data_IF_066702964609
#
_entry.id   IF_066702964609
#
_cell.length_a   1.000
_cell.length_b   1.000
_cell.length_c   1.000
_cell.angle_alpha   90.00
_cell.angle_beta   90.00
_cell.angle_gamma   90.00
#
_symmetry.space_group_name_H-M   'P 1'
#
loop_
_entity.id
_entity.type
_entity.pdbx_description
1 polymer ?
#
# COMPACT_ATOMS: atom_id res chain seq x y z
N UNK A 1 58.81 -18.34 14.47
CA UNK A 1 57.94 -18.05 15.41
C UNK A 1 57.06 -16.78 15.24
N UNK A 2 55.86 -16.72 14.87
CA UNK A 2 55.21 -15.44 14.38
C UNK A 2 54.64 -15.00 15.51
N UNK A 3 54.79 -13.31 15.62
CA UNK A 3 54.71 -12.76 17.08
C UNK A 3 53.28 -12.42 16.99
N UNK A 4 52.66 -13.20 17.86
CA UNK A 4 51.33 -13.28 19.00
C UNK A 4 50.51 -11.37 18.10
N UNK A 5 49.87 -11.59 17.78
CA UNK A 5 48.93 -10.37 17.31
C UNK A 5 48.91 -9.71 19.12
N UNK A 6 49.54 -8.59 19.34
CA UNK A 6 48.79 -7.98 20.57
C UNK A 6 47.54 -7.49 20.83
N UNK A 7 46.68 -7.59 21.91
CA UNK A 7 45.55 -7.41 21.56
C UNK A 7 45.34 -5.96 21.91
N UNK A 8 44.16 -5.45 21.36
CA UNK A 8 44.08 -4.00 21.10
C UNK A 8 43.60 -3.48 22.99
N UNK A 9 44.37 -2.15 23.13
CA UNK A 9 43.81 -1.53 24.45
C UNK A 9 42.40 -1.62 24.51
N UNK A 10 42.15 -2.00 25.90
CA UNK A 10 40.87 -1.30 26.48
C UNK A 10 40.31 -0.25 26.48
N UNK A 11 39.30 0.50 27.28
CA UNK A 11 39.23 1.44 27.14
C UNK A 11 39.25 2.12 28.23
N UNK A 12 39.45 1.38 29.77
CA UNK A 12 40.59 1.45 30.67
C UNK A 12 42.00 1.74 30.86
N UNK A 13 42.96 0.83 30.24
CA UNK A 13 44.07 1.23 29.76
C UNK A 13 44.07 2.79 28.55
N UNK A 14 43.70 2.81 28.12
CA UNK A 14 43.48 4.13 27.63
C UNK A 14 43.40 5.59 28.08
N UNK A 15 42.40 5.22 29.49
CA UNK A 15 41.96 6.28 30.06
C UNK A 15 43.16 6.58 30.99
N UNK A 16 43.97 5.17 31.17
CA UNK A 16 45.32 5.23 32.54
C UNK A 16 46.44 6.03 31.90
N UNK A 17 46.50 6.09 30.55
CA UNK A 17 47.40 6.38 29.45
C UNK A 17 47.67 7.59 29.41
N UNK A 18 45.94 7.97 29.31
CA UNK A 18 45.67 9.68 28.72
C UNK A 18 46.10 10.58 31.24
N UNK A 19 45.59 10.05 31.65
CA UNK A 19 45.32 10.44 33.34
C UNK A 19 46.77 10.18 33.54
N UNK A 20 48.18 9.39 33.10
CA UNK A 20 49.42 9.46 33.23
C UNK A 20 50.38 10.33 32.58
N UNK A 21 49.67 10.91 31.86
CA UNK A 21 50.06 11.57 30.56
C UNK A 21 49.89 12.82 31.17
N UNK A 22 48.91 12.89 31.70
CA UNK A 22 48.22 14.63 32.17
C UNK A 22 48.84 14.75 33.56
N UNK A 23 49.49 13.70 34.09
CA UNK A 23 50.42 13.67 35.61
C UNK A 23 52.04 14.04 34.81
N UNK A 24 52.30 14.75 33.76
CA UNK A 24 53.05 14.95 33.24
C UNK A 24 54.13 13.89 32.91
N UNK A 25 54.24 12.59 32.91
CA UNK A 25 55.19 11.26 32.68
C UNK A 25 55.44 11.40 31.61
N UNK A 26 56.84 10.65 31.00
CA UNK A 26 57.23 10.71 29.97
C UNK A 26 56.30 9.29 28.95
N UNK A 27 56.32 9.68 27.73
CA UNK A 27 55.55 9.04 27.12
C UNK A 27 56.27 7.21 27.61
N UNK A 28 57.69 7.11 27.03
CA UNK A 28 58.57 5.92 27.82
C UNK A 28 58.13 5.26 29.25
N UNK A 29 58.24 6.30 30.54
CA UNK A 29 57.71 6.09 31.20
C UNK A 29 56.41 5.57 31.59
N UNK A 30 55.41 6.03 30.99
CA UNK A 30 53.83 4.89 30.56
C UNK A 30 54.40 4.03 29.96
N UNK A 31 54.81 3.91 28.83
CA UNK A 31 55.02 2.30 28.32
C UNK A 31 55.49 1.10 28.97
N UNK A 32 56.29 1.47 29.86
CA UNK A 32 56.75 0.76 30.94
C UNK A 32 56.05 0.35 31.71
N UNK A 33 55.30 1.13 32.55
CA UNK A 33 53.97 1.43 33.51
C UNK A 33 52.70 0.09 32.80
N UNK A 34 52.52 0.68 31.74
CA UNK A 34 51.09 0.08 31.53
C UNK A 34 51.92 -1.42 30.32
N UNK A 35 52.97 -1.37 30.39
CA UNK A 35 53.46 -3.07 29.46
C UNK A 35 52.85 -2.81 27.84
N UNK A 36 53.06 -1.64 27.09
CA UNK A 36 52.20 -1.32 25.61
C UNK A 36 53.83 -0.71 24.62
N UNK A 37 53.99 -0.91 24.03
CA UNK A 37 54.55 -0.33 22.87
C UNK A 37 54.78 1.35 23.36
N UNK A 38 55.39 2.13 23.07
CA UNK A 38 55.79 2.97 22.84
C UNK A 38 55.31 4.07 21.68
N UNK A 39 54.95 3.64 20.35
CA UNK A 39 54.03 3.89 19.84
C UNK A 39 52.81 3.89 20.01
N UNK A 40 52.10 2.31 20.47
CA UNK A 40 51.04 2.35 20.92
C UNK A 40 50.20 3.96 22.07
N UNK A 41 51.16 3.91 22.74
CA UNK A 41 51.18 5.41 24.14
C UNK A 41 51.45 6.66 22.81
N UNK A 42 52.21 6.70 22.67
CA UNK A 42 51.98 8.01 21.74
C UNK A 42 50.90 8.02 20.59
N UNK A 43 50.27 7.49 20.16
CA UNK A 43 49.10 7.52 19.55
C UNK A 43 47.92 7.15 19.96
N UNK A 44 47.86 6.92 21.35
CA UNK A 44 46.59 7.27 22.31
C UNK A 44 46.50 8.79 22.87
N UNK A 45 47.50 9.63 23.12
CA UNK A 45 48.10 10.49 23.63
C UNK A 45 47.89 11.40 22.63
N UNK A 46 48.35 11.48 20.76
CA UNK A 46 48.06 12.19 20.38
C UNK A 46 46.52 11.90 19.40
N UNK A 47 45.65 10.94 19.94
CA UNK A 47 44.57 10.92 19.09
C UNK A 47 43.44 11.82 20.82
N UNK A 48 43.84 11.83 21.98
CA UNK A 48 43.09 12.35 22.76
C UNK A 48 43.75 13.74 22.83
N UNK A 49 44.61 14.37 22.62
CA UNK A 49 44.90 15.95 22.28
C UNK A 49 43.94 16.57 20.85
N UNK A 50 43.60 15.30 19.84
CA UNK A 50 43.15 16.35 18.70
C UNK A 50 41.73 15.67 18.56
N UNK A 51 40.91 14.84 19.79
CA UNK A 51 39.68 14.40 19.39
C UNK A 51 38.70 14.50 21.14
N UNK A 52 39.74 15.14 22.10
CA UNK A 52 39.47 15.18 23.50
C UNK A 52 38.35 13.43 23.76
N UNK A 53 38.71 12.45 23.25
CA UNK A 53 37.96 11.09 23.72
C UNK A 53 39.09 10.00 23.61
N UNK A 54 38.72 9.20 24.60
CA UNK A 54 39.45 7.89 24.20
C UNK A 54 39.31 7.00 23.54
N UNK A 55 37.75 7.15 22.78
CA UNK A 55 37.39 6.34 21.96
C UNK A 55 38.28 5.71 20.85
N UNK A 56 38.02 4.26 20.05
CA UNK A 56 38.38 4.36 18.97
C UNK A 56 37.98 5.40 17.28
N UNK A 57 38.71 5.80 16.54
CA UNK A 57 38.17 6.38 15.65
C UNK A 57 37.49 5.33 14.41
N UNK A 58 36.15 5.58 14.49
CA UNK A 58 35.86 4.91 13.23
C UNK A 58 36.74 4.61 12.12
N UNK A 59 37.09 3.41 11.44
CA UNK A 59 37.85 3.19 10.42
C UNK A 59 37.23 3.20 9.31
N UNK A 60 37.64 3.66 8.12
CA UNK A 60 37.36 4.15 6.90
C UNK A 60 36.66 3.00 6.48
N UNK A 61 36.93 1.74 6.09
CA UNK A 61 36.69 0.98 5.77
C UNK A 61 37.02 0.34 4.40
N UNK A 62 36.64 -0.54 3.81
CA UNK A 62 36.81 -0.73 2.21
C UNK A 62 36.48 0.48 1.51
N UNK A 63 37.10 0.83 0.63
CA UNK A 63 36.55 2.08 -0.55
C UNK A 63 35.43 1.33 -1.05
N UNK A 64 34.22 2.30 -2.12
CA UNK A 64 33.02 1.70 -2.43
C UNK A 64 33.54 1.93 -4.24
N UNK A 65 33.20 0.82 -4.72
CA UNK A 65 33.64 0.09 -5.72
C UNK A 65 32.06 1.26 -6.92
N UNK A 66 31.34 1.63 -6.78
CA UNK A 66 30.27 2.70 -6.76
C UNK A 66 30.68 4.21 -6.69
N UNK A 67 30.61 5.45 -6.97
CA UNK A 67 31.12 6.63 -6.91
C UNK A 67 29.64 7.11 -6.60
N UNK A 68 29.66 8.59 -6.23
CA UNK A 68 28.63 9.24 -6.08
C UNK A 68 28.27 9.51 -7.19
N UNK A 69 28.91 9.35 -8.70
CA UNK A 69 28.31 10.33 -10.43
C UNK A 69 27.94 8.46 -10.08
N UNK A 70 28.49 7.72 -10.72
CA UNK A 70 27.62 6.05 -10.75
C UNK A 70 26.41 5.99 -10.23
N UNK A 71 26.34 6.20 -8.63
CA UNK A 71 25.21 5.44 -7.79
C UNK A 71 23.88 6.87 -8.71
N UNK A 72 24.20 8.03 -8.53
CA UNK A 72 23.20 9.01 -9.80
C UNK A 72 23.11 8.35 -10.82
N UNK A 73 23.97 8.36 -11.28
CA UNK A 73 23.71 7.20 -12.94
C UNK A 73 22.29 6.28 -12.78
N UNK A 74 23.22 5.13 -11.89
CA UNK A 74 22.00 4.02 -11.50
C UNK A 74 20.99 4.39 -11.42
N UNK A 75 20.89 5.31 -10.44
CA UNK A 75 19.52 6.07 -10.00
C UNK A 75 18.03 6.69 -11.33
N UNK A 76 19.03 7.56 -12.79
CA UNK A 76 18.54 8.35 -13.59
C UNK A 76 18.22 6.88 -14.54
N UNK A 77 18.90 5.85 -14.75
CA UNK A 77 18.58 4.77 -15.56
C UNK A 77 17.34 4.17 -15.25
N UNK A 78 17.12 3.68 -13.51
CA UNK A 78 16.02 3.42 -12.92
C UNK A 78 14.48 4.40 -13.17
N UNK A 79 14.66 5.45 -12.68
CA UNK A 79 13.99 6.09 -13.28
C UNK A 79 13.08 6.36 -14.69
N UNK A 80 14.31 5.95 -15.89
CA UNK A 80 13.88 5.95 -17.01
C UNK A 80 13.13 4.72 -17.54
N UNK A 81 13.42 3.98 -16.89
CA UNK A 81 12.86 2.81 -17.19
C UNK A 81 12.54 1.42 -16.12
N UNK A 82 11.82 1.66 -15.40
CA UNK A 82 10.97 1.39 -13.69
C UNK A 82 11.11 -0.09 -13.53
N UNK A 83 10.97 -0.48 -15.23
CA UNK A 83 10.56 -2.40 -15.71
C UNK A 83 11.83 -3.05 -15.85
N UNK A 84 13.04 -2.54 -15.88
CA UNK A 84 14.23 -3.11 -16.18
C UNK A 84 14.75 -4.06 -14.70
N UNK A 85 15.29 -5.30 -14.83
CA UNK A 85 15.82 -6.26 -13.69
C UNK A 85 17.11 -5.36 -13.34
N UNK A 86 17.06 -6.48 -12.28
CA UNK A 86 18.50 -5.89 -11.33
C UNK A 86 19.80 -6.20 -12.46
N UNK A 87 19.63 -7.08 -12.98
CA UNK A 87 20.44 -8.48 -13.47
C UNK A 87 20.85 -6.89 -15.01
N UNK A 88 19.85 -6.47 -15.18
CA UNK A 88 19.86 -5.67 -17.12
C UNK A 88 20.67 -4.80 -16.33
N UNK A 89 20.13 -4.48 -15.33
CA UNK A 89 20.28 -2.87 -14.91
C UNK A 89 22.12 -3.05 -14.81
N UNK A 90 22.76 -4.25 -14.26
CA UNK A 90 23.54 -3.88 -13.67
C UNK A 90 24.99 -4.69 -14.90
N UNK A 91 24.00 -5.11 -16.08
CA UNK A 91 24.92 -5.51 -16.91
C UNK A 91 25.17 -3.84 -17.95
N UNK A 92 24.18 -3.04 -18.26
CA UNK A 92 24.13 -2.17 -18.42
C UNK A 92 25.08 -1.11 -17.68
N UNK A 93 25.08 -1.20 -16.72
CA UNK A 93 25.95 -0.58 -16.10
C UNK A 93 27.90 -0.66 -16.12
N UNK A 94 28.09 -1.69 -15.67
CA UNK A 94 29.18 -2.58 -16.23
C UNK A 94 29.90 -2.37 -17.42
N UNK A 95 29.23 -2.54 -18.72
CA UNK A 95 29.25 -2.28 -20.15
C UNK A 95 30.14 -0.63 -20.35
N UNK A 96 28.99 0.37 -19.97
CA UNK A 96 28.98 1.74 -19.96
C UNK A 96 30.25 2.21 -19.27
N UNK A 97 30.52 1.74 -17.74
CA UNK A 97 31.56 2.34 -16.97
C UNK A 97 32.98 1.91 -16.95
N UNK A 98 32.84 0.50 -17.66
CA UNK A 98 34.37 -0.20 -17.47
C UNK A 98 34.42 -1.13 -16.05
N UNK A 99 33.54 -1.25 -15.62
CA UNK A 99 33.44 -1.07 -13.79
C UNK A 99 32.82 -2.89 -13.72
N UNK A 100 33.38 -3.76 -13.39
CA UNK A 100 32.98 -4.84 -12.81
C UNK A 100 32.28 -5.10 -10.84
N UNK A 101 31.01 -4.35 -11.13
CA UNK A 101 30.19 -4.44 -10.15
C UNK A 101 29.00 -5.11 -10.13
N UNK A 102 29.45 -6.14 -8.98
CA UNK A 102 28.38 -7.55 -8.57
C UNK A 102 26.74 -6.35 -8.50
N UNK A 103 25.78 -7.69 -8.74
CA UNK A 103 24.44 -7.42 -8.29
C UNK A 103 23.94 -6.41 -7.08
N UNK A 104 24.70 -7.26 -6.22
CA UNK A 104 24.79 -6.78 -4.84
C UNK A 104 25.25 -5.70 -4.42
N UNK A 105 25.43 -5.07 -5.17
CA UNK A 105 26.60 -3.98 -5.01
C UNK A 105 25.68 -2.54 -5.29
N UNK A 106 25.41 -2.93 -7.08
CA UNK A 106 23.84 -2.10 -7.27
C UNK A 106 23.03 -1.99 -7.01
N UNK A 107 22.70 -2.79 -6.40
CA UNK A 107 21.61 -3.06 -5.25
C UNK A 107 21.36 -1.91 -4.07
N UNK A 108 22.83 -2.35 -3.77
CA UNK A 108 23.20 -1.12 -2.10
C UNK A 108 23.04 0.21 -2.76
N UNK A 109 23.81 0.46 -3.67
CA UNK A 109 23.25 1.72 -4.71
C UNK A 109 22.54 2.59 -5.17
N UNK A 110 21.22 1.58 -5.38
CA UNK A 110 19.86 2.21 -6.15
C UNK A 110 19.22 1.99 -4.23
N UNK A 111 19.17 1.60 -3.45
CA UNK A 111 18.71 1.52 -2.00
C UNK A 111 19.11 2.71 -1.35
N UNK A 112 20.35 2.94 -1.17
CA UNK A 112 20.79 4.01 -0.66
C UNK A 112 20.25 5.67 -1.21
N UNK A 113 19.24 5.32 -2.41
CA UNK A 113 18.62 6.84 -3.32
C UNK A 113 17.04 5.49 -2.41
N UNK A 114 16.52 5.15 -1.71
CA UNK A 114 15.37 4.22 -1.25
C UNK A 114 14.84 3.83 -2.46
N UNK A 115 15.21 3.69 -3.45
CA UNK A 115 14.86 2.66 -5.00
C UNK A 115 14.76 1.28 -4.27
N UNK A 116 13.52 0.85 -3.78
CA UNK A 116 13.31 -0.34 -3.26
C UNK A 116 12.22 -1.20 -4.77
N UNK A 117 12.80 -2.76 -5.27
CA UNK A 117 11.97 -3.43 -5.90
C UNK A 117 10.45 -3.72 -5.01
N UNK A 118 9.89 -3.19 -6.07
CA UNK A 118 8.54 -3.44 -5.50
C UNK A 118 7.71 -4.08 -6.52
N UNK A 119 6.15 -4.74 -6.03
CA UNK A 119 5.86 -5.49 -7.02
C UNK A 119 4.74 -4.59 -7.78
N UNK A 120 4.40 -4.13 -8.76
CA UNK A 120 3.75 -3.38 -9.29
C UNK A 120 2.38 -3.44 -8.87
N UNK A 121 1.62 -2.10 -9.29
CA UNK A 121 0.09 -2.22 -8.70
C UNK A 121 -0.96 -2.34 -10.08
N UNK A 122 -1.57 -3.21 -10.35
CA UNK A 122 -1.99 -3.18 -10.85
C UNK A 122 -3.44 -2.09 -10.90
N UNK A 123 -3.69 -1.58 -12.13
CA UNK A 123 -5.08 -1.00 -11.86
C UNK A 123 -5.46 -0.38 -13.50
N UNK A 124 -6.69 -0.55 -13.86
CA UNK A 124 -7.15 -0.10 -14.85
C UNK A 124 -6.72 1.10 -15.96
N UNK A 125 -6.11 0.37 -17.04
CA UNK A 125 -5.70 1.78 -18.22
C UNK A 125 -6.87 2.56 -18.16
N UNK A 126 -6.49 4.06 -17.50
CA UNK A 126 -7.90 5.18 -18.02
C UNK A 126 -7.37 5.84 -18.91
N UNK A 127 -8.28 5.99 -19.85
CA UNK A 127 -8.19 6.90 -20.81
C UNK A 127 -7.84 8.32 -20.19
N UNK A 128 -7.23 9.36 -21.50
CA UNK A 128 -7.16 11.09 -21.40
C UNK A 128 -8.78 11.72 -20.90
N UNK A 129 -9.57 10.74 -21.93
CA UNK A 129 -11.27 11.48 -21.35
C UNK A 129 -11.54 10.95 -19.85
N UNK A 130 -11.33 10.04 -19.03
CA UNK A 130 -12.04 9.87 -17.79
C UNK A 130 -11.06 10.03 -16.94
N UNK A 131 -9.73 10.21 -17.07
CA UNK A 131 -8.25 11.23 -16.78
C UNK A 131 -9.03 12.78 -16.19
N UNK A 132 -9.47 13.22 -17.21
CA UNK A 132 -10.36 14.80 -17.71
C UNK A 132 -11.45 14.91 -16.36
N UNK A 133 -12.48 13.63 -16.46
CA UNK A 133 -13.81 13.53 -16.25
C UNK A 133 -13.54 13.23 -14.51
N UNK A 134 -12.60 12.39 -14.05
CA UNK A 134 -12.38 12.18 -12.99
C UNK A 134 -11.69 13.74 -11.98
N UNK A 135 -10.75 14.07 -12.73
CA UNK A 135 -10.29 15.62 -12.31
C UNK A 135 -11.46 16.29 -12.19
N UNK A 136 -12.41 17.03 -12.96
CA UNK A 136 -13.42 17.46 -12.59
C UNK A 136 -14.08 17.07 -11.34
N UNK A 137 -14.57 16.29 -11.28
CA UNK A 137 -15.69 15.60 -10.31
C UNK A 137 -14.80 16.06 -8.59
N UNK A 138 -13.51 15.83 -8.97
CA UNK A 138 -13.02 15.88 -7.90
C UNK A 138 -12.64 17.29 -7.64
N UNK A 139 -12.36 17.96 -8.30
CA UNK A 139 -12.30 19.72 -8.35
C UNK A 139 -13.93 20.40 -7.94
N UNK A 140 -15.02 19.58 -8.55
CA UNK A 140 -16.31 20.22 -7.61
C UNK A 140 -16.47 19.94 -6.43
N UNK A 141 -15.92 18.46 -6.15
CA UNK A 141 -16.47 17.86 -4.42
C UNK A 141 -15.86 17.97 -3.59
N UNK A 142 -14.31 18.34 -4.07
CA UNK A 142 -13.61 18.62 -3.04
C UNK A 142 -14.17 19.93 -1.58
N UNK A 143 -14.53 20.51 -2.07
CA UNK A 143 -15.71 21.36 -1.75
C UNK A 143 -16.79 21.43 -0.72
N UNK A 144 -17.14 19.80 -0.72
CA UNK A 144 -18.28 19.58 -0.26
C UNK A 144 -18.28 19.70 0.92
N UNK A 145 -18.95 19.49 1.70
CA UNK A 145 -19.06 19.29 3.49
C UNK A 145 -19.85 18.13 3.53
N UNK A 146 -19.13 17.79 4.96
CA UNK A 146 -19.65 16.41 5.72
C UNK A 146 -21.23 16.10 5.19
N UNK A 147 -22.08 17.21 5.61
CA UNK A 147 -23.38 17.28 5.38
C UNK A 147 -23.91 16.85 4.05
N UNK A 148 -23.24 17.55 2.89
CA UNK A 148 -23.29 16.92 1.14
C UNK A 148 -23.10 15.35 1.06
N UNK A 149 -21.98 14.81 1.81
CA UNK A 149 -21.58 13.70 1.42
C UNK A 149 -22.06 12.57 2.83
N UNK A 150 -23.29 13.28 3.46
CA UNK A 150 -24.16 12.40 4.09
C UNK A 150 -25.43 12.47 3.70
N UNK A 151 -25.70 12.83 2.45
CA UNK A 151 -27.05 12.38 1.98
C UNK A 151 -26.73 11.44 0.51
N UNK A 152 -25.34 10.90 0.84
CA UNK A 152 -24.89 10.34 -0.58
C UNK A 152 -25.32 8.35 -0.14
N UNK A 153 -25.97 7.81 -1.12
CA UNK A 153 -26.24 6.28 -1.21
C UNK A 153 -24.94 5.95 -1.89
N UNK A 154 -23.98 5.27 -1.73
CA UNK A 154 -22.92 4.82 -2.60
C UNK A 154 -23.54 3.64 -3.30
N UNK A 155 -23.34 2.72 -4.12
CA UNK A 155 -23.38 1.58 -4.52
C UNK A 155 -22.67 1.01 -5.56
N UNK A 156 -22.51 -0.35 -5.56
CA UNK A 156 -21.45 -1.07 -6.76
C UNK A 156 -22.01 -2.70 -6.35
N UNK A 157 -21.38 -3.72 -6.93
CA UNK A 157 -21.30 -4.85 -6.80
C UNK A 157 -20.09 -5.37 -6.29
N UNK A 158 -20.04 -6.32 -6.03
CA UNK A 158 -18.82 -7.40 -5.79
C UNK A 158 -18.92 -8.83 -5.86
N UNK A 159 -18.24 -9.27 -6.58
CA UNK A 159 -18.19 -10.71 -6.23
C UNK A 159 -17.14 -11.46 -5.64
N UNK A 160 -17.46 -11.89 -4.88
CA UNK A 160 -16.67 -12.73 -3.71
C UNK A 160 -16.81 -14.47 -4.11
N UNK A 161 -15.37 -15.41 -4.38
CA UNK A 161 -14.68 -16.24 -4.34
C UNK A 161 -14.64 -17.09 -3.23
N UNK A 162 -15.51 -18.08 -3.75
CA UNK A 162 -15.76 -19.29 -2.62
C UNK A 162 -13.99 -19.99 -1.77
N UNK A 163 -13.57 -20.19 -3.27
CA UNK A 163 -12.15 -20.59 -2.79
C UNK A 163 -10.92 -19.18 -3.56
N UNK A 164 -9.89 -19.46 -2.44
CA UNK A 164 -8.64 -18.57 -3.00
C UNK A 164 -8.99 -16.92 -2.39
N UNK A 165 -7.98 -15.81 -2.30
CA UNK A 165 -8.60 -14.79 -1.52
C UNK A 165 -7.21 -14.03 -2.99
N UNK A 166 -8.39 -12.93 -3.70
CA UNK A 166 -7.46 -11.74 -4.18
C UNK A 166 -5.82 -11.41 -3.46
N UNK A 167 -5.76 -11.59 -1.94
CA UNK A 167 -4.85 -10.87 -0.95
C UNK A 167 -4.11 -12.18 -0.64
N UNK A 168 -2.76 -11.87 -1.27
CA UNK A 168 -1.47 -12.88 -0.79
C UNK A 168 -1.50 -13.04 0.76
N UNK A 169 -1.64 -14.20 0.90
CA UNK A 169 -1.65 -15.17 1.90
C UNK A 169 0.23 -15.38 2.09
N UNK A 170 0.38 -15.19 3.28
CA UNK A 170 1.77 -15.09 3.56
C UNK A 170 1.66 -16.50 5.10
N UNK A 171 3.06 -17.30 4.74
CA UNK A 171 3.20 -18.24 5.70
C UNK A 171 4.16 -18.31 6.31
N UNK A 172 4.71 -18.90 7.76
CA UNK A 172 6.28 -18.48 8.34
C UNK A 172 6.08 -19.99 8.18
N UNK A 173 7.47 -20.35 7.11
CA UNK A 173 8.25 -21.45 6.98
C UNK A 173 9.32 -21.85 7.12
N UNK A 174 10.00 -22.91 7.32
CA UNK A 174 11.40 -22.88 6.80
C UNK A 174 11.98 -23.27 5.16
N UNK A 175 12.93 -23.05 4.74
CA UNK A 175 13.14 -23.43 3.65
C UNK A 175 12.81 -24.64 2.82
N UNK A 176 12.61 -25.75 3.11
CA UNK A 176 12.10 -26.83 2.61
C UNK A 176 10.56 -27.32 3.18
N UNK A 177 10.14 -26.74 3.37
CA UNK A 177 8.46 -26.75 3.93
C UNK A 177 7.50 -26.37 2.60
N UNK A 178 8.31 -25.57 1.78
CA UNK A 178 7.21 -25.33 0.68
C UNK A 178 6.46 -25.97 0.29
N UNK A 179 5.99 -27.11 0.76
CA UNK A 179 5.33 -28.44 -0.27
C UNK A 179 4.50 -28.75 0.99
N UNK A 180 4.80 -28.69 1.94
CA UNK A 180 3.87 -29.19 3.30
C UNK A 180 2.35 -28.10 3.11
N UNK A 181 1.24 -29.44 3.31
CA UNK A 181 -0.17 -29.20 3.24
C UNK A 181 -0.59 -27.72 4.31
N UNK A 182 0.04 -27.71 5.23
CA UNK A 182 -0.05 -26.46 5.82
C UNK A 182 0.76 -24.88 5.33
N UNK A 183 1.23 -25.20 4.57
CA UNK A 183 1.80 -24.15 3.91
C UNK A 183 1.27 -23.80 2.64
N UNK A 184 0.52 -24.56 2.20
CA UNK A 184 -0.30 -24.63 0.44
C UNK A 184 -1.62 -23.92 0.88
N UNK A 185 -1.85 -23.12 -0.38
CA UNK A 185 -2.82 -22.28 -0.43
C UNK A 185 -3.62 -23.87 -1.35
N UNK A 186 -5.21 -24.14 -0.88
CA UNK A 186 -5.54 -25.04 -1.82
C UNK A 186 -6.46 -24.59 -2.99
N UNK A 187 -6.03 -24.78 -4.35
CA UNK A 187 -6.55 -24.76 -5.69
C UNK A 187 -8.00 -25.44 -6.12
N UNK A 188 -9.13 -24.97 -6.39
CA UNK A 188 -9.83 -26.10 -6.89
C UNK A 188 -10.44 -25.36 -8.68
N UNK A 189 -10.17 -26.70 -9.44
CA UNK A 189 -10.48 -26.20 -10.67
C UNK A 189 -12.02 -25.02 -10.75
N UNK A 190 -11.71 -24.50 -11.93
CA UNK A 190 -12.56 -23.69 -12.13
C UNK A 190 -13.03 -22.48 -11.11
N UNK A 191 -12.23 -22.21 -9.80
CA UNK A 191 -12.10 -21.29 -9.12
C UNK A 191 -13.35 -21.66 -8.00
N UNK A 192 -13.79 -23.05 -7.86
CA UNK A 192 -14.47 -23.32 -7.06
C UNK A 192 -16.30 -23.02 -6.75
N UNK A 193 -16.35 -21.75 -7.74
CA UNK A 193 -17.46 -20.94 -7.60
C UNK A 193 -17.34 -19.39 -6.60
N UNK A 194 -18.34 -18.08 -6.81
CA UNK A 194 -18.24 -17.07 -6.72
C UNK A 194 -20.08 -16.83 -6.07
N UNK A 195 -19.67 -15.90 -5.26
CA UNK A 195 -21.41 -15.25 -5.13
C UNK A 195 -21.31 -13.92 -5.22
N UNK A 196 -21.69 -13.74 -6.48
CA UNK A 196 -21.87 -11.68 -6.69
C UNK A 196 -23.00 -11.09 -5.86
N UNK A 197 -23.09 -9.59 -5.29
CA UNK A 197 -24.06 -9.04 -4.36
C UNK A 197 -23.99 -7.79 -5.42
N UNK A 198 -24.51 -7.15 -4.53
CA UNK A 198 -25.41 -5.87 -5.32
C UNK A 198 -25.54 -5.53 -3.66
N UNK A 199 -24.80 -4.00 -3.09
CA UNK A 199 -25.09 -3.27 -1.97
C UNK A 199 -25.05 -1.70 -1.91
N UNK A 200 -25.63 -1.24 -1.13
CA UNK A 200 -25.39 0.65 -0.62
C UNK A 200 -24.97 0.87 0.56
N UNK A 201 -24.62 1.88 0.57
CA UNK A 201 -23.82 2.37 1.75
C UNK A 201 -24.02 4.09 2.41
N UNK A 202 -24.77 4.15 3.25
CA UNK A 202 -24.81 5.54 3.03
C UNK A 202 -24.10 5.68 5.02
N UNK A 203 -24.09 7.10 5.80
CA UNK A 203 -23.94 7.09 6.88
C UNK A 203 -24.68 7.05 8.36
N UNK A 204 -25.67 6.22 7.65
CA UNK A 204 -26.97 5.61 8.73
C UNK A 204 -27.26 4.25 8.64
N UNK A 205 -26.35 3.81 7.49
CA UNK A 205 -26.76 2.65 7.71
C UNK A 205 -26.13 1.75 5.89
N UNK A 206 -26.37 0.50 5.98
CA UNK A 206 -26.42 -0.33 4.80
C UNK A 206 -27.73 -0.57 4.32
N UNK A 207 -27.65 -0.73 3.09
CA UNK A 207 -29.24 -1.52 2.18
C UNK A 207 -28.85 -2.73 2.99
N UNK A 208 -30.07 -3.83 2.12
CA UNK A 208 -30.05 -4.99 2.58
C UNK A 208 -29.31 -5.53 0.90
N UNK A 209 -28.77 -6.42 1.39
CA UNK A 209 -27.81 -7.14 -0.27
C UNK A 209 -28.67 -7.87 -0.55
N UNK A 210 -28.64 -7.68 -1.95
CA UNK A 210 -29.04 -8.47 -3.51
C UNK A 210 -27.92 -9.53 -3.63
N UNK A 211 -27.82 -10.86 -3.50
CA UNK A 211 -27.47 -11.97 -4.72
C UNK A 211 -28.11 -11.65 -6.16
N UNK A 212 -26.82 -11.70 -6.72
CA UNK A 212 -26.92 -11.90 -8.08
C UNK A 212 -27.24 -12.97 -8.70
N UNK A 213 -27.89 -13.56 -9.26
CA UNK A 213 -27.86 -15.05 -9.92
C UNK A 213 -27.52 -15.00 -11.16
N UNK A 214 -26.95 -15.92 -11.81
CA UNK A 214 -26.43 -15.78 -13.03
C UNK A 214 -25.88 -14.51 -13.73
N UNK A 215 -26.00 -13.53 -14.85
CA UNK A 215 -25.79 -12.90 -15.49
C UNK A 215 -26.69 -11.49 -15.17
N UNK A 216 -26.32 -10.42 -13.89
CA UNK A 216 -26.61 -9.20 -14.33
C UNK A 216 -26.56 -8.65 -15.35
N UNK A 217 -27.96 -8.33 -15.97
CA UNK A 217 -28.31 -7.34 -17.41
C UNK A 217 -29.32 -5.99 -16.76
N UNK A 218 -29.56 -5.68 -17.90
CA UNK A 218 -30.60 -4.33 -17.42
C UNK A 218 -31.76 -4.33 -16.78
N UNK A 219 -32.19 -5.61 -16.46
CA UNK A 219 -33.95 -5.93 -16.24
C UNK A 219 -33.52 -6.28 -14.73
N UNK A 220 -32.72 -7.23 -14.57
CA UNK A 220 -31.82 -7.49 -12.71
C UNK A 220 -31.90 -6.25 -11.92
N UNK A 221 -30.78 -5.24 -12.74
CA UNK A 221 -30.56 -4.02 -12.20
C UNK A 221 -31.73 -3.04 -11.88
N UNK A 222 -32.61 -3.10 -12.83
CA UNK A 222 -33.66 -2.13 -12.75
C UNK A 222 -34.77 -2.75 -11.82
N UNK A 223 -34.76 -4.19 -11.44
CA UNK A 223 -35.23 -4.40 -10.22
C UNK A 223 -34.56 -4.29 -8.71
N UNK A 224 -33.31 -4.12 -8.62
CA UNK A 224 -32.91 -3.49 -7.99
C UNK A 224 -33.11 -2.05 -7.48
N UNK A 225 -32.77 -1.75 -8.60
CA UNK A 225 -33.44 0.26 -8.39
C UNK A 225 -34.65 -0.14 -7.86
N UNK A 226 -35.59 -0.29 -8.37
CA UNK A 226 -37.32 -0.38 -7.96
C UNK A 226 -37.25 -1.41 -6.62
N UNK A 227 -36.81 -2.31 -6.35
CA UNK A 227 -37.14 -3.06 -4.89
C UNK A 227 -35.90 -2.83 -3.63
N UNK A 228 -35.27 -2.44 -4.29
CA UNK A 228 -34.08 -2.23 -3.12
C UNK A 228 -33.47 -0.88 -3.10
N UNK A 229 -32.68 -0.38 -4.37
CA UNK A 229 -31.49 1.12 -3.95
C UNK A 229 -32.40 2.13 -3.48
N UNK A 230 -33.90 2.47 -4.19
CA UNK A 230 -34.38 3.77 -4.02
C UNK A 230 -35.10 3.71 -2.88
N UNK A 231 -36.33 2.35 -2.68
CA UNK A 231 -36.80 2.38 -0.89
C UNK A 231 -36.16 2.39 -0.30
N UNK A 232 -34.56 1.72 -0.52
CA UNK A 232 -33.99 1.90 0.92
C UNK A 232 -33.00 2.88 1.07
N UNK A 233 -32.63 3.73 -0.27
CA UNK A 233 -31.85 4.90 -0.17
C UNK A 233 -33.15 6.07 0.54
N UNK A 234 -34.64 6.11 -0.23
CA UNK A 234 -34.88 6.68 0.82
C UNK A 234 -35.38 6.84 2.64
N UNK A 235 -35.83 5.38 2.61
CA UNK A 235 -35.89 5.08 4.44
C UNK A 235 -34.41 5.26 5.07
N UNK A 236 -33.53 4.93 4.46
CA UNK A 236 -32.19 5.29 4.86
C UNK A 236 -31.74 7.21 5.22
N UNK A 237 -31.87 7.85 4.35
CA UNK A 237 -31.61 9.21 3.63
C UNK A 237 -32.56 10.00 3.66
N UNK A 238 -33.69 9.97 3.52
CA UNK A 238 -35.04 10.65 3.52
C UNK A 238 -35.41 11.05 1.98
N UNK A 239 -35.70 11.59 1.20
CA UNK A 239 -36.53 12.12 -0.14
C UNK A 239 -35.70 12.81 -0.29
N UNK A 240 -35.62 13.35 -1.76
CA UNK A 240 -34.06 13.62 -2.07
C UNK A 240 -33.22 13.33 -2.21
N UNK A 241 -32.59 12.14 -0.97
CA UNK A 241 -30.88 11.57 -1.62
C UNK A 241 -30.92 11.83 -2.70
N UNK A 242 -28.74 11.75 -2.68
CA UNK A 242 -28.42 11.15 -3.49
C UNK A 242 -27.68 10.33 -4.43
N UNK A 243 -28.12 9.45 -5.29
CA UNK A 243 -27.63 8.13 -5.34
C UNK A 243 -26.82 8.54 -6.59
N UNK A 244 -25.38 7.50 -6.56
CA UNK A 244 -24.24 7.24 -6.86
C UNK A 244 -24.63 5.83 -7.69
N UNK A 245 -24.33 5.64 -8.49
CA UNK A 245 -24.16 4.75 -9.43
C UNK A 245 -22.65 4.61 -10.16
N UNK A 246 -22.33 3.68 -11.51
CA UNK A 246 -21.24 3.71 -12.10
C UNK A 246 -21.79 3.63 -13.15
N UNK A 247 -20.79 3.91 -14.49
CA UNK A 247 -21.20 3.79 -15.81
C UNK A 247 -21.01 2.42 -16.58
N UNK A 248 -21.48 1.63 -15.85
CA UNK A 248 -21.83 0.41 -16.51
C UNK A 248 -22.88 0.34 -17.22
N UNK A 249 -22.52 -0.22 -18.72
CA UNK A 249 -23.54 -0.53 -19.87
C UNK A 249 -25.08 -0.83 -19.20
N UNK A 250 -25.17 -1.50 -18.44
CA UNK A 250 -26.32 -2.03 -17.97
C UNK A 250 -27.47 -0.93 -17.03
N UNK A 251 -26.28 0.31 -16.05
CA UNK A 251 -26.98 0.68 -15.58
C UNK A 251 -27.32 2.20 -16.62
N UNK A 252 -26.31 2.56 -18.03
CA UNK A 252 -26.53 3.90 -18.64
C UNK A 252 -27.69 3.22 -19.31
N UNK A 253 -28.24 1.95 -19.39
CA UNK A 253 -29.45 1.50 -20.78
C UNK A 253 -30.75 2.41 -20.51
N UNK A 254 -31.27 2.63 -21.38
CA UNK A 254 -32.60 3.64 -21.84
C UNK A 254 -33.75 3.34 -20.93
N UNK A 255 -33.78 2.16 -20.18
CA UNK A 255 -34.55 1.59 -19.39
C UNK A 255 -34.70 1.92 -18.18
N UNK A 256 -33.16 2.02 -17.41
CA UNK A 256 -32.43 2.19 -16.79
C UNK A 256 -32.75 3.69 -15.97
N UNK A 257 -32.02 4.71 -16.95
CA UNK A 257 -32.21 6.03 -17.18
C UNK A 257 -33.83 6.15 -17.13
N UNK A 258 -34.28 6.01 -17.61
CA UNK A 258 -35.81 6.53 -17.87
C UNK A 258 -36.39 6.53 -16.54
N UNK A 259 -36.38 5.44 -15.85
CA UNK A 259 -36.85 5.13 -14.10
C UNK A 259 -36.17 6.23 -13.53
N UNK A 260 -34.92 6.46 -13.50
CA UNK A 260 -33.88 6.89 -12.59
C UNK A 260 -34.46 8.52 -12.88
N UNK A 261 -34.89 8.92 -13.91
CA UNK A 261 -35.52 10.04 -14.70
C UNK A 261 -36.68 10.51 -13.99
N UNK A 262 -37.81 9.86 -13.86
CA UNK A 262 -39.14 9.73 -13.64
C UNK A 262 -38.80 9.74 -12.20
N UNK A 263 -37.90 9.28 -11.29
CA UNK A 263 -37.74 9.46 -9.93
C UNK A 263 -37.08 10.91 -9.39
N UNK A 264 -36.09 11.01 -10.17
CA UNK A 264 -35.59 12.66 -9.99
C UNK A 264 -36.50 13.61 -10.90
N UNK A 265 -37.71 13.79 -11.30
CA UNK A 265 -38.58 14.60 -11.51
C UNK A 265 -39.47 14.70 -10.79
N UNK A 266 -39.98 13.46 -10.10
CA UNK A 266 -40.98 13.61 -8.60
C UNK A 266 -39.96 13.41 -7.44
N UNK A 267 -38.82 13.68 -7.79
CA UNK A 267 -38.02 14.81 -6.17
C UNK A 267 -37.72 13.56 -5.20
N UNK A 268 -37.87 12.32 -5.63
CA UNK A 268 -37.32 11.75 -4.30
C UNK A 268 -36.20 11.02 -4.64
N UNK A 269 -35.33 11.46 -5.49
CA UNK A 269 -33.65 11.22 -5.36
C UNK A 269 -33.12 12.25 -6.35
N UNK A 270 -32.13 12.04 -6.36
CA UNK A 270 -31.11 13.39 -7.18
C UNK A 270 -29.83 12.07 -7.92
N UNK A 271 -29.56 12.16 -8.52
CA UNK A 271 -28.69 11.36 -9.21
C UNK A 271 -27.43 12.05 -9.45
N UNK A 272 -26.04 11.16 -8.97
CA UNK A 272 -24.60 12.02 -9.15
C UNK A 272 -24.04 11.72 -10.38
N UNK A 273 -23.75 12.91 -11.08
CA UNK A 273 -22.55 12.34 -11.94
C UNK A 273 -21.91 11.70 -11.32
N UNK A 274 -21.11 10.48 -11.89
CA UNK A 274 -19.95 9.83 -11.68
C UNK A 274 -19.17 9.49 -12.90
N UNK A 275 -17.95 9.67 -12.56
CA UNK A 275 -16.75 9.99 -13.44
C UNK A 275 -16.23 8.22 -13.89
N UNK A 276 -16.17 7.60 -14.89
CA UNK A 276 -16.09 6.50 -15.21
C UNK A 276 -14.40 6.00 -14.95
N UNK A 277 -14.80 4.62 -14.51
CA UNK A 277 -13.70 4.07 -14.23
C UNK A 277 -12.95 4.30 -12.80
N UNK A 278 -13.52 5.20 -12.12
CA UNK A 278 -13.04 5.69 -10.90
C UNK A 278 -13.26 4.94 -9.59
N UNK A 279 -13.58 3.62 -8.97
CA UNK A 279 -13.43 2.66 -7.87
C UNK A 279 -12.28 3.57 -6.80
N UNK A 280 -11.74 4.10 -7.31
CA UNK A 280 -10.80 5.01 -6.14
C UNK A 280 -11.59 5.99 -5.27
N UNK A 281 -12.92 6.70 -6.23
CA UNK A 281 -13.50 7.23 -5.45
C UNK A 281 -14.61 6.90 -4.55
N UNK A 282 -15.10 5.73 -5.00
CA UNK A 282 -16.18 5.15 -4.50
C UNK A 282 -15.66 4.19 -3.05
N UNK A 283 -16.70 5.04 -1.76
CA UNK A 283 -16.15 4.17 -0.32
C UNK A 283 -16.39 3.00 -0.40
N UNK A 284 -17.59 2.24 -1.09
CA UNK A 284 -17.92 0.94 -0.85
C UNK A 284 -17.06 -0.24 -1.48
N UNK A 285 -16.23 0.40 -1.98
CA UNK A 285 -14.73 -0.34 -2.19
C UNK A 285 -14.25 -1.23 -1.33
N UNK A 286 -13.94 0.10 0.06
CA UNK A 286 -12.94 -0.20 1.36
C UNK A 286 -14.27 -0.71 2.30
N UNK A 287 -15.77 -0.63 1.88
CA UNK A 287 -16.74 -1.69 2.62
C UNK A 287 -16.27 -2.98 1.96
N UNK A 288 -16.69 -3.92 0.94
CA UNK A 288 -15.90 -4.71 0.40
C UNK A 288 -15.18 -5.60 0.86
N UNK A 289 -14.02 -4.98 1.11
CA UNK A 289 -12.14 -5.17 1.35
C UNK A 289 -12.80 -5.00 3.23
N UNK A 290 -13.47 -4.68 3.99
CA UNK A 290 -13.22 -4.66 5.20
C UNK A 290 -14.61 -6.09 5.71
N UNK A 291 -15.85 -6.28 4.62
CA UNK A 291 -16.45 -7.46 4.72
C UNK A 291 -15.68 -8.69 4.19
N UNK A 292 -14.39 -8.71 3.42
CA UNK A 292 -13.96 -9.91 2.73
C UNK A 292 -13.00 -10.48 4.01
N UNK A 293 -12.10 -9.13 4.60
CA UNK A 293 -11.50 -9.53 5.74
C UNK A 293 -12.10 -9.90 7.35
N UNK A 294 -13.66 -10.00 7.09
CA UNK A 294 -14.08 -10.42 8.23
C UNK A 294 -14.91 -12.13 8.23
N UNK A 295 -15.43 -12.16 6.99
CA UNK A 295 -15.50 -12.68 6.32
C UNK A 295 -14.73 -14.47 6.92
N UNK A 296 -15.86 -15.37 7.62
CA UNK A 296 -15.43 -16.84 8.19
C UNK A 296 -14.71 -17.41 7.28
N UNK A 297 -13.60 -18.06 7.39
CA UNK A 297 -13.22 -18.69 5.77
C UNK A 297 -13.60 -20.08 5.77
N UNK A 298 -14.29 -20.93 7.08
CA UNK A 298 -14.61 -22.23 7.18
C UNK A 298 -16.27 -22.31 6.88
N UNK A 299 -16.72 -21.00 6.50
CA UNK A 299 -17.97 -21.50 5.78
C UNK A 299 -17.55 -21.04 4.71
N UNK A 300 -17.07 -20.65 3.88
CA UNK A 300 -16.55 -20.61 2.31
C UNK A 300 -16.80 -21.86 1.27
N UNK A 301 -17.73 -23.07 1.81
CA UNK A 301 -17.56 -24.15 1.49
C UNK A 301 -18.60 -24.19 0.27
N UNK A 302 -19.71 -23.50 0.64
CA UNK A 302 -20.97 -23.63 -0.35
C UNK A 302 -20.97 -21.72 -0.49
N UNK A 303 -21.91 -21.56 -1.84
CA UNK A 303 -22.16 -20.24 -2.13
C UNK A 303 -23.71 -19.93 -1.06
N UNK A 304 -24.44 -20.44 -0.64
CA UNK A 304 -25.76 -20.49 0.36
C UNK A 304 -25.06 -20.03 1.71
N UNK A 305 -23.81 -20.69 2.08
CA UNK A 305 -23.28 -20.91 3.40
C UNK A 305 -22.48 -19.43 3.61
N UNK A 306 -21.65 -19.24 1.99
CA UNK A 306 -20.89 -17.86 1.85
C UNK A 306 -22.15 -16.53 1.95
N UNK A 307 -23.64 -16.67 1.22
CA UNK A 307 -24.40 -16.00 0.65
C UNK A 307 -24.53 -15.69 2.46
N UNK A 308 -25.36 -16.36 3.54
CA UNK A 308 -25.50 -16.16 4.94
C UNK A 308 -24.67 -15.09 5.41
N UNK A 309 -22.88 -15.70 5.45
CA UNK A 309 -21.68 -15.31 6.03
C UNK A 309 -21.80 -13.79 6.09
N UNK A 310 -21.54 -13.47 4.21
CA UNK A 310 -21.64 -11.95 3.39
C UNK A 310 -23.00 -11.76 4.18
N UNK A 311 -24.06 -11.70 4.52
CA UNK A 311 -25.47 -11.11 4.64
C UNK A 311 -25.23 -10.67 6.22
N UNK A 312 -24.82 -11.54 7.12
CA UNK A 312 -24.41 -11.44 8.26
C UNK A 312 -23.37 -10.31 8.69
N UNK A 313 -22.44 -10.34 7.98
CA UNK A 313 -21.31 -9.50 7.90
C UNK A 313 -21.78 -8.82 7.55
N UNK A 314 -22.29 -8.18 6.84
CA UNK A 314 -22.80 -6.85 6.52
C UNK A 314 -23.10 -6.20 7.09
N UNK A 315 -24.62 -6.89 7.46
CA UNK A 315 -25.56 -6.40 8.66
C UNK A 315 -24.34 -5.44 10.29
N UNK A 316 -23.72 -6.29 10.31
CA UNK A 316 -22.77 -5.78 11.45
C UNK A 316 -22.17 -5.03 11.56
N UNK A 317 -21.85 -3.91 9.88
CA UNK A 317 -21.25 -3.33 9.68
C UNK A 317 -21.30 -2.08 10.95
N UNK A 318 -20.43 -1.59 11.59
CA UNK A 318 -20.88 -0.46 12.90
C UNK A 318 -20.87 0.84 12.01
N UNK A 319 -21.84 1.97 12.35
CA UNK A 319 -22.19 3.23 11.72
C UNK A 319 -20.78 4.06 11.93
N UNK A 320 -19.78 3.80 12.44
CA UNK A 320 -18.73 4.70 12.61
C UNK A 320 -17.84 3.88 11.51
N UNK A 321 -18.03 2.92 11.33
CA UNK A 321 -17.12 2.64 10.04
C UNK A 321 -17.53 2.86 8.80
N UNK A 322 -18.81 3.39 8.52
CA UNK A 322 -19.82 4.04 7.09
C UNK A 322 -18.93 5.14 6.83
N UNK A 323 -18.86 6.10 8.27
CA UNK A 323 -19.14 7.25 8.54
C UNK A 323 -17.47 7.84 8.05
N UNK A 324 -16.32 6.70 8.87
CA UNK A 324 -15.14 7.17 8.15
C UNK A 324 -14.90 6.98 7.36
N UNK A 325 -15.50 6.19 6.09
CA UNK A 325 -14.85 6.20 4.91
C UNK A 325 -15.73 7.00 3.96
N UNK A 326 -16.99 7.26 3.90
CA UNK A 326 -17.89 8.26 3.43
C UNK A 326 -17.40 9.77 3.65
N UNK A 327 -16.50 9.99 4.96
CA UNK A 327 -16.09 11.12 4.88
C UNK A 327 -14.72 11.22 4.85
N UNK A 328 -13.88 10.34 4.30
CA UNK A 328 -13.04 10.61 3.52
C UNK A 328 -13.12 11.01 1.65
N UNK A 329 -14.05 11.00 1.42
CA UNK A 329 -14.21 11.63 0.22
C UNK A 329 -13.48 12.94 -0.21
N UNK A 330 -13.49 13.71 0.77
CA UNK A 330 -12.65 15.08 0.86
C UNK A 330 -11.40 14.44 0.46
N UNK A 331 -10.93 13.59 1.20
CA UNK A 331 -9.57 12.96 1.07
C UNK A 331 -8.94 12.21 -0.08
N UNK A 332 -9.81 11.47 -0.69
CA UNK A 332 -9.82 10.98 -1.85
C UNK A 332 -10.07 12.00 -2.40
N UNK A 333 -10.97 13.04 -3.22
CA UNK A 333 -10.67 14.22 -4.12
C UNK A 333 -9.59 14.87 -4.02
N UNK A 334 -9.17 15.10 -2.62
CA UNK A 334 -7.56 15.77 -3.15
C UNK A 334 -6.95 14.86 -3.60
N UNK A 335 -7.09 13.54 -2.86
CA UNK A 335 -5.62 12.35 -3.87
C UNK A 335 -5.98 12.35 -5.07
N UNK A 336 -7.14 12.31 -6.19
CA UNK A 336 -7.47 12.49 -7.32
C UNK A 336 -6.81 13.75 -8.01
N UNK A 337 -6.79 14.85 -7.40
CA UNK A 337 -6.16 16.21 -7.74
C UNK A 337 -4.89 16.64 -7.59
N UNK A 338 -4.48 15.37 -6.39
CA UNK A 338 -3.07 15.55 -6.68
C UNK A 338 -2.20 15.03 -7.60
N UNK A 339 -2.93 13.51 -7.52
CA UNK A 339 -3.07 12.80 -8.93
C UNK A 339 -2.72 12.94 -10.76
N UNK A 340 -3.22 14.40 -10.54
CA UNK A 340 -4.00 15.26 -11.62
C UNK A 340 -5.10 14.21 -12.35
N UNK A 341 -6.02 13.53 -11.84
CA UNK A 341 -6.78 12.65 -12.04
C UNK A 341 -6.41 11.10 -12.81
N UNK A 342 -4.86 10.78 -11.93
CA UNK A 342 -4.82 9.52 -12.21
C UNK A 342 -5.41 8.53 -11.17
N UNK A 343 -4.54 7.28 -11.08
CA UNK A 343 -4.98 6.41 -9.92
C UNK A 343 -4.63 7.32 -8.73
N UNK A 344 -4.73 6.81 -7.55
CA UNK A 344 -4.94 7.09 -6.38
C UNK A 344 -4.25 5.65 -5.56
N UNK A 345 -3.80 6.02 -3.78
CA UNK A 345 -3.71 4.94 -3.02
C UNK A 345 -5.12 4.23 -2.30
N UNK A 346 -6.30 5.17 -2.75
CA UNK A 346 -7.68 4.38 -2.44
C UNK A 346 -7.85 3.11 -3.28
#
# INVERSE_FOLDING_TARGET
MFPSKQRELTSEERIEIVVLHQQKNSLRKIAALVRRPLSTVADTVKRYKNTNSVANLKRSGRPRKINNSDSRYLKLCSIRSRRKTLSVITEEFNIGHKISASRSVVNRALHSWGMLGRVACRKPLLSPRNIKTQLLFAKEHVKWKKKQWAKVLFTDESKFDLFGSKRRTYVRRFKNERFESNCLIPTVKHGGGNVMIWGGICVNGVTRLKRIEGIMDKKVYHSILVHRALPEGKKLLGKGFVFQEDNDPKHSSLFCRNYLASKEKSGDVVRMVWPPQSPDLNPIESMWDYVDTRLNKTERNSQDKMWLNLEATWNSIPKKILRKYIYSMKNRCKAVIHAKGGHTSY
#
